data_IF_113670299519
#
_entry.id   IF_113670299519
#
_cell.length_a   1.000
_cell.length_b   1.000
_cell.length_c   1.000
_cell.angle_alpha   90.00
_cell.angle_beta   90.00
_cell.angle_gamma   90.00
#
_symmetry.space_group_name_H-M   'P 1'
#
loop_
_entity.id
_entity.type
_entity.pdbx_description
1 polymer ?
#
# COMPACT_ATOMS: atom_id res chain seq x y z
N UNK A 1 1.59 -11.96 -11.19
CA UNK A 1 1.97 -10.50 -10.51
C UNK A 1 0.80 -9.24 -11.57
N UNK A 2 0.40 -8.77 -10.60
CA UNK A 2 -0.31 -7.51 -11.07
C UNK A 2 0.27 -6.29 -12.04
N UNK A 3 -0.39 -5.73 -13.05
CA UNK A 3 0.25 -4.34 -13.91
C UNK A 3 0.42 -3.47 -13.32
N UNK A 4 0.82 -2.42 -14.17
CA UNK A 4 0.72 -1.32 -14.09
C UNK A 4 -0.73 -0.74 -14.12
N UNK A 5 -1.12 -0.02 -13.25
CA UNK A 5 -2.59 0.55 -13.43
C UNK A 5 -3.41 -0.14 -12.93
N UNK A 6 -3.16 -1.64 -12.24
CA UNK A 6 -3.91 -1.91 -11.43
C UNK A 6 -4.74 -1.99 -10.30
N UNK A 7 -6.06 -1.74 -9.98
CA UNK A 7 -6.26 -1.86 -8.54
C UNK A 7 -6.11 -2.88 -8.08
N UNK A 8 -5.53 -2.82 -6.07
CA UNK A 8 -5.41 -4.26 -5.83
C UNK A 8 -5.96 -3.90 -4.37
N UNK A 9 -6.30 -5.02 -3.76
CA UNK A 9 -6.80 -4.90 -2.11
C UNK A 9 -6.08 -5.54 -1.23
N UNK A 10 -5.06 -5.06 -0.35
CA UNK A 10 -4.50 -5.94 0.32
C UNK A 10 -5.32 -6.13 1.99
N UNK A 11 -5.14 -7.34 2.35
CA UNK A 11 -5.76 -7.38 3.68
C UNK A 11 -4.80 -6.84 4.81
N UNK A 12 -5.27 -6.44 5.71
CA UNK A 12 -4.18 -5.80 6.85
C UNK A 12 -4.58 -6.81 8.12
N UNK A 13 -3.75 -7.16 8.85
CA UNK A 13 -4.36 -7.95 9.94
C UNK A 13 -4.40 -7.34 11.22
N UNK A 14 -3.88 -6.21 11.63
CA UNK A 14 -4.43 -4.97 12.43
C UNK A 14 -3.71 -3.47 12.27
N UNK A 15 -4.47 -2.60 12.43
CA UNK A 15 -4.02 -1.37 12.42
C UNK A 15 -3.62 -1.15 14.01
N UNK A 16 -2.53 -0.73 14.54
CA UNK A 16 -2.36 0.29 15.76
C UNK A 16 -3.13 1.22 15.89
N UNK A 17 -4.14 1.79 16.45
CA UNK A 17 -4.70 2.58 16.58
C UNK A 17 -4.37 3.91 16.93
N UNK A 18 -2.96 3.96 17.98
CA UNK A 18 -2.03 5.27 18.30
C UNK A 18 -1.09 5.32 16.83
N UNK A 19 -0.82 4.52 15.99
CA UNK A 19 -0.47 5.13 15.05
C UNK A 19 -0.55 5.65 14.44
N UNK A 20 -0.16 6.54 12.88
CA UNK A 20 -0.44 7.44 12.03
C UNK A 20 -0.68 6.34 11.13
N UNK A 21 -2.28 6.61 10.66
CA UNK A 21 -2.30 6.02 9.20
C UNK A 21 -2.06 6.79 8.29
N UNK A 22 -1.50 5.90 7.05
CA UNK A 22 -1.44 6.28 6.14
C UNK A 22 -2.76 7.64 5.21
N UNK A 23 -2.49 8.21 4.71
CA UNK A 23 -3.75 8.87 3.68
C UNK A 23 -4.46 8.64 2.41
N UNK A 24 -5.36 8.51 1.45
CA UNK A 24 -5.49 8.82 0.42
C UNK A 24 -4.69 9.56 -0.17
N UNK A 25 -3.84 9.01 -1.24
CA UNK A 25 -2.74 10.08 -2.22
C UNK A 25 -1.33 9.67 -2.15
N UNK A 26 -0.94 8.94 -0.78
CA UNK A 26 0.17 8.55 0.10
C UNK A 26 0.32 7.14 -0.87
N UNK A 27 1.98 6.68 -1.02
CA UNK A 27 2.46 5.86 -1.60
C UNK A 27 2.57 4.50 -0.34
N UNK A 28 3.01 3.40 -0.71
CA UNK A 28 3.67 2.16 0.17
C UNK A 28 4.36 1.69 -1.18
N UNK A 29 5.64 1.41 -0.41
CA UNK A 29 6.70 0.23 -1.47
C UNK A 29 6.54 -0.12 -1.02
N UNK A 30 6.69 -1.85 -1.11
CA UNK A 30 7.08 -2.78 -0.58
C UNK A 30 8.43 -3.13 -1.02
N UNK A 31 9.10 -4.07 -0.34
CA UNK A 31 9.79 -5.12 0.43
C UNK A 31 10.74 -5.10 -1.11
N UNK A 32 9.93 -5.77 -2.28
CA UNK A 32 10.33 -5.44 -3.58
C UNK A 32 10.87 -4.25 -4.33
N UNK A 33 10.53 -3.33 -3.68
CA UNK A 33 10.52 -2.14 -4.39
C UNK A 33 9.72 -1.71 -5.05
N UNK A 34 8.67 -2.41 -5.40
CA UNK A 34 7.46 -2.00 -6.31
C UNK A 34 6.65 -0.75 -5.30
N UNK A 35 5.95 0.07 -5.81
CA UNK A 35 5.17 1.35 -6.00
C UNK A 35 3.55 1.14 -6.05
N UNK A 36 3.06 1.79 -5.11
CA UNK A 36 1.53 1.44 -4.58
C UNK A 36 0.77 2.97 -4.42
N UNK A 37 -0.13 3.25 -4.98
CA UNK A 37 -0.68 4.83 -4.55
C UNK A 37 -2.04 4.24 -3.63
N UNK A 38 -2.29 4.89 -2.27
CA UNK A 38 -3.35 4.38 -1.71
C UNK A 38 -4.33 5.27 -1.99
N UNK A 39 -5.64 4.36 -2.41
CA UNK A 39 -6.63 5.09 -2.81
C UNK A 39 -8.03 5.06 -2.11
N UNK A 40 -7.87 3.97 -0.73
CA UNK A 40 -8.50 3.96 0.48
C UNK A 40 -8.16 3.37 1.45
N UNK A 41 -8.31 3.45 2.61
CA UNK A 41 -8.26 2.38 4.29
C UNK A 41 -9.39 2.12 4.26
N UNK A 42 -9.73 1.09 4.82
CA UNK A 42 -10.71 0.26 5.04
C UNK A 42 -9.87 -0.33 6.64
N UNK A 43 -10.65 -0.63 8.00
CA UNK A 43 -10.46 -1.45 8.80
C UNK A 43 -9.77 -2.61 8.87
N UNK A 44 -10.13 -3.62 7.90
CA UNK A 44 -9.14 -4.58 7.14
C UNK A 44 -8.58 -4.40 6.28
N UNK A 45 -8.49 -3.27 5.37
CA UNK A 45 -7.97 -3.84 4.39
C UNK A 45 -7.47 -2.46 3.85
N UNK A 46 -6.61 -2.03 2.91
CA UNK A 46 -5.98 -1.01 1.81
C UNK A 46 -6.06 -1.12 0.70
N UNK A 47 -6.94 -0.34 -0.12
CA UNK A 47 -7.05 -0.80 -1.53
C UNK A 47 -5.82 0.39 -2.29
N UNK A 48 -4.66 -0.05 -2.74
CA UNK A 48 -4.20 0.51 -3.89
C UNK A 48 -4.36 0.62 -5.56
N UNK A 49 -3.25 1.59 -6.04
CA UNK A 49 -3.80 1.63 -7.38
C UNK A 49 -1.89 1.42 -7.62
N UNK A 50 -1.52 0.22 -8.12
CA UNK A 50 0.07 -0.35 -8.39
C UNK A 50 0.43 1.02 -9.49
N UNK A 51 1.49 1.33 -9.47
CA UNK A 51 2.66 2.45 -10.23
C UNK A 51 3.10 2.23 -10.93
N UNK A 52 3.86 2.33 -11.34
CA UNK A 52 4.71 2.35 -12.83
C UNK A 52 5.89 2.35 -12.24
N UNK A 53 7.56 1.64 -12.30
CA UNK A 53 8.55 1.84 -11.54
C UNK A 53 8.72 3.64 -12.46
N UNK A 54 8.75 3.86 -13.15
CA UNK A 54 8.83 5.35 -13.36
C UNK A 54 7.96 6.64 -13.21
N UNK A 55 6.81 6.22 -12.15
CA UNK A 55 5.83 7.10 -12.10
C UNK A 55 6.61 8.21 -11.11
N UNK A 56 5.74 9.30 -11.36
CA UNK A 56 5.97 10.68 -10.32
C UNK A 56 5.83 10.16 -8.98
N UNK A 57 6.76 10.42 -7.85
CA UNK A 57 6.15 10.19 -6.73
C UNK A 57 4.90 11.37 -6.05
N UNK A 58 3.90 11.02 -5.60
CA UNK A 58 2.53 12.35 -5.37
C UNK A 58 2.51 12.10 -3.92
N UNK A 59 2.89 11.35 -3.19
CA UNK A 59 2.59 11.60 -1.73
C UNK A 59 3.63 10.62 -1.04
N UNK A 60 3.45 10.96 0.52
CA UNK A 60 4.60 10.19 1.48
C UNK A 60 4.71 9.40 0.92
N UNK A 61 5.97 8.39 0.78
CA UNK A 61 6.22 6.56 0.61
C UNK A 61 6.42 6.31 2.19
N UNK A 62 5.27 5.20 2.38
CA UNK A 62 5.44 4.26 3.60
C UNK A 62 6.60 3.27 2.96
N UNK A 63 7.05 2.33 3.87
CA UNK A 63 7.89 1.42 3.95
C UNK A 63 6.60 0.19 5.02
N UNK A 64 5.88 -0.34 3.66
CA UNK A 64 4.60 -1.46 4.04
C UNK A 64 5.83 -2.58 4.65
N UNK A 65 5.48 -3.09 5.74
CA UNK A 65 5.83 -4.58 6.02
C UNK A 65 5.07 -5.10 6.19
N UNK A 66 4.34 -6.52 5.66
CA UNK A 66 3.47 -7.58 5.49
C UNK A 66 4.05 -8.44 6.55
N UNK A 67 2.88 -8.95 7.54
CA UNK A 67 3.16 -10.09 7.91
C UNK A 67 2.97 -11.21 7.22
N UNK A 68 4.21 -11.81 7.54
CA UNK A 68 4.37 -13.23 6.82
C UNK A 68 2.82 -14.50 6.83
N UNK A 69 2.46 -14.34 5.78
CA UNK A 69 0.99 -15.22 5.85
C UNK A 69 1.46 -16.54 6.45
N UNK A 70 1.02 -16.81 8.01
CA UNK A 70 0.66 -17.47 8.64
C UNK A 70 0.12 -18.86 7.56
N UNK A 71 0.38 -19.86 6.99
CA UNK A 71 0.43 -20.89 6.61
C UNK A 71 -0.15 -21.96 7.53
#
# INVERSE_FOLDING_TARGET
MKAAWDVVKFRVSRVDPDAPLPEPGDEMRTATGRRYQILKISPKSVTCLVLPRDAEQQGKVWIWEWNKRRR
#
